data_IF_056491142334
#
_entry.id   IF_056491142334
#
_cell.length_a   1.000
_cell.length_b   1.000
_cell.length_c   1.000
_cell.angle_alpha   90.00
_cell.angle_beta   90.00
_cell.angle_gamma   90.00
#
_symmetry.space_group_name_H-M   'P 1'
#
loop_
_entity.id
_entity.type
_entity.pdbx_description
1 polymer ?
#
# COMPACT_ATOMS: atom_id res chain seq x y z
N UNK A 1 -23.36 -6.05 3.48
CA UNK A 1 -23.92 -4.28 2.78
C UNK A 1 -23.29 -3.58 2.22
N UNK A 2 -23.86 -2.33 1.68
CA UNK A 2 -23.37 -1.67 0.80
C UNK A 2 -24.02 -0.21 1.59
N UNK A 3 -23.03 0.92 0.97
CA UNK A 3 -23.14 1.81 1.14
C UNK A 3 -24.12 3.06 -0.20
N UNK A 4 -24.93 3.94 -0.16
CA UNK A 4 -25.43 4.57 -0.34
C UNK A 4 -25.27 6.27 -0.89
N UNK A 5 -25.40 7.10 -1.84
CA UNK A 5 -24.89 8.50 -2.03
C UNK A 5 -26.03 9.17 -1.21
N UNK A 6 -25.74 10.55 -0.97
CA UNK A 6 -27.09 11.05 -0.67
C UNK A 6 -27.79 11.39 -1.66
N UNK A 7 -27.67 11.87 -2.92
CA UNK A 7 -28.52 11.67 -3.87
C UNK A 7 -28.80 10.71 -4.66
N UNK A 8 -28.73 9.45 -4.12
CA UNK A 8 -29.06 8.31 -4.84
C UNK A 8 -30.87 8.20 -4.43
N UNK A 9 -31.87 7.19 -5.15
CA UNK A 9 -33.17 7.32 -4.46
C UNK A 9 -33.26 5.61 -3.96
N UNK A 10 -32.86 5.96 -2.46
CA UNK A 10 -33.07 5.32 -1.56
C UNK A 10 -33.70 3.65 -1.39
N UNK A 11 -35.36 4.46 -2.00
CA UNK A 11 -36.62 3.49 -1.89
C UNK A 11 -36.62 3.14 -3.07
N UNK A 12 -36.00 3.51 -4.57
CA UNK A 12 -36.11 2.64 -5.27
C UNK A 12 -34.68 1.37 -5.56
N UNK A 13 -33.82 1.85 -4.96
CA UNK A 13 -32.27 0.61 -4.46
C UNK A 13 -32.96 -0.54 -3.54
N UNK A 14 -33.62 0.10 -2.36
CA UNK A 14 -34.13 -0.59 -1.37
C UNK A 14 -34.89 -1.73 -1.77
N UNK A 15 -36.00 -1.07 -2.53
CA UNK A 15 -37.13 -1.93 -3.46
C UNK A 15 -36.31 -2.92 -3.88
N UNK A 16 -35.35 -2.80 -5.05
CA UNK A 16 -34.80 -3.51 -5.94
C UNK A 16 -33.94 -4.56 -5.47
N UNK A 17 -33.53 -4.45 -4.27
CA UNK A 17 -32.78 -5.35 -3.36
C UNK A 17 -33.59 -6.46 -2.73
N UNK A 18 -34.51 -5.59 -2.46
CA UNK A 18 -35.75 -6.90 -2.06
C UNK A 18 -36.29 -7.37 -2.95
N UNK A 19 -36.66 -7.10 -4.03
CA UNK A 19 -36.90 -7.76 -5.35
C UNK A 19 -35.84 -8.76 -5.37
N UNK A 20 -34.52 -8.80 -5.56
CA UNK A 20 -33.41 -9.13 -5.83
C UNK A 20 -33.37 -10.75 -4.99
N UNK A 21 -33.38 -10.51 -3.36
CA UNK A 21 -33.32 -11.50 -2.37
C UNK A 21 -34.82 -12.48 -2.43
N UNK A 22 -35.78 -11.63 -2.96
CA UNK A 22 -37.29 -12.78 -3.12
C UNK A 22 -36.83 -13.92 -4.48
N UNK A 23 -36.27 -13.15 -5.14
CA UNK A 23 -36.00 -14.26 -6.80
C UNK A 23 -34.67 -14.97 -5.95
N UNK A 24 -33.87 -14.94 -5.27
CA UNK A 24 -32.78 -15.47 -4.87
C UNK A 24 -33.18 -16.74 -3.77
N UNK A 25 -34.30 -16.41 -2.99
CA UNK A 25 -34.92 -17.39 -2.42
C UNK A 25 -35.41 -18.72 -3.02
N UNK A 26 -35.92 -18.52 -4.61
CA UNK A 26 -36.52 -20.03 -5.32
C UNK A 26 -35.22 -20.77 -5.69
N UNK A 27 -33.85 -20.32 -5.53
CA UNK A 27 -32.66 -20.79 -5.92
C UNK A 27 -32.07 -21.57 -4.67
N UNK A 28 -31.72 -20.64 -3.57
CA UNK A 28 -31.44 -21.12 -2.43
C UNK A 28 -31.83 -20.61 -1.24
N UNK A 29 -31.40 -21.58 -0.26
CA UNK A 29 -31.42 -20.74 1.23
C UNK A 29 -30.82 -19.72 1.44
N UNK A 30 -30.67 -18.21 1.93
CA UNK A 30 -30.71 -17.55 2.23
C UNK A 30 -31.07 -16.83 3.38
N UNK A 31 -31.84 -17.36 4.23
CA UNK A 31 -32.23 -17.61 5.44
C UNK A 31 -33.19 -15.95 5.86
N UNK A 32 -33.48 -15.35 6.88
CA UNK A 32 -34.54 -14.40 6.59
C UNK A 32 -34.09 -13.45 5.65
N UNK A 33 -33.31 -12.84 5.30
CA UNK A 33 -32.81 -12.42 3.74
C UNK A 33 -33.58 -10.68 4.23
N UNK A 34 -33.68 -10.22 5.41
CA UNK A 34 -33.96 -9.08 6.07
C UNK A 34 -32.97 -7.82 5.62
N UNK A 35 -33.41 -6.34 5.23
CA UNK A 35 -32.95 -5.54 4.64
C UNK A 35 -33.18 -4.92 5.88
N UNK A 36 -32.39 -3.93 6.54
CA UNK A 36 -32.40 -2.45 7.38
C UNK A 36 -31.77 -1.71 6.56
N UNK A 37 -32.78 -0.49 6.53
CA UNK A 37 -31.56 0.59 5.87
C UNK A 37 -31.07 1.77 7.59
N UNK A 38 -29.89 2.07 7.44
CA UNK A 38 -29.31 2.43 8.60
C UNK A 38 -28.47 4.00 7.76
N UNK A 39 -29.37 4.97 8.77
CA UNK A 39 -28.07 6.35 8.35
C UNK A 39 -26.79 5.91 9.09
N UNK A 40 -26.08 6.20 8.65
CA UNK A 40 -24.48 6.60 9.42
C UNK A 40 -24.47 7.90 9.25
N UNK A 41 -24.22 8.56 10.63
CA UNK A 41 -24.08 10.08 10.71
C UNK A 41 -22.73 10.04 9.79
N UNK A 42 -22.84 11.47 9.23
CA UNK A 42 -21.33 11.58 8.19
C UNK A 42 -20.30 12.42 9.35
N UNK A 43 -19.90 11.28 10.01
CA UNK A 43 -18.46 11.15 10.55
C UNK A 43 -17.32 11.14 9.15
N UNK A 44 -16.50 12.16 9.58
CA UNK A 44 -15.36 12.11 8.61
C UNK A 44 -14.69 10.82 8.62
N UNK A 45 -15.03 10.11 8.04
CA UNK A 45 -14.02 8.61 7.86
C UNK A 45 -12.72 8.64 7.61
N UNK A 46 -12.77 9.72 6.52
CA UNK A 46 -11.64 9.97 5.96
C UNK A 46 -10.75 10.68 6.87
N UNK A 47 -11.00 11.45 8.33
CA UNK A 47 -10.42 11.70 9.17
C UNK A 47 -10.06 10.99 10.35
N UNK A 48 -10.79 10.05 10.60
CA UNK A 48 -10.98 9.18 11.95
C UNK A 48 -9.71 8.44 11.94
N UNK A 49 -9.43 7.59 10.86
CA UNK A 49 -8.15 6.96 10.91
C UNK A 49 -6.99 7.84 11.58
N UNK A 50 -6.55 8.96 11.14
CA UNK A 50 -5.41 9.79 12.08
C UNK A 50 -5.69 9.79 13.44
N UNK A 51 -6.65 9.78 14.09
CA UNK A 51 -6.81 9.70 15.58
C UNK A 51 -6.20 7.96 16.03
N UNK A 52 -5.94 7.38 15.47
CA UNK A 52 -5.78 6.09 15.49
C UNK A 52 -3.77 5.59 15.13
N UNK A 53 -3.56 6.44 14.28
CA UNK A 53 -2.37 6.13 13.96
C UNK A 53 -1.28 7.53 14.71
N UNK A 54 -0.76 6.98 15.46
CA UNK A 54 0.17 7.43 16.60
C UNK A 54 1.91 7.22 16.16
N UNK A 55 2.49 7.88 16.31
CA UNK A 55 4.36 7.36 15.93
C UNK A 55 4.71 5.89 16.67
N UNK A 56 5.14 5.71 16.11
CA UNK A 56 5.47 4.18 16.19
C UNK A 56 7.20 3.83 15.75
N UNK A 57 7.44 2.43 16.18
CA UNK A 57 9.28 2.45 15.47
C UNK A 57 9.06 1.30 15.44
N UNK A 58 9.87 0.84 14.17
CA UNK A 58 10.41 -0.47 13.57
C UNK A 58 12.15 -0.42 13.73
N UNK A 59 12.34 -0.86 14.60
CA UNK A 59 13.88 -0.94 15.55
C UNK A 59 13.91 0.13 16.17
N UNK A 60 15.12 1.27 15.09
CA UNK A 60 15.67 2.24 15.72
C UNK A 60 15.23 3.23 14.60
N UNK A 61 14.31 2.90 13.63
CA UNK A 61 13.58 3.74 12.47
C UNK A 61 12.43 4.26 13.60
N UNK A 62 12.20 5.81 13.89
CA UNK A 62 11.20 6.25 13.88
C UNK A 62 10.43 6.76 13.08
N UNK A 63 8.84 6.27 12.84
CA UNK A 63 8.07 6.72 11.59
C UNK A 63 7.20 7.23 12.59
N UNK A 64 6.79 8.73 12.25
CA UNK A 64 5.59 9.71 13.10
C UNK A 64 4.63 10.11 11.65
N UNK A 65 3.62 10.32 11.93
CA UNK A 65 2.41 11.18 11.14
C UNK A 65 3.02 12.32 10.39
N UNK A 66 2.56 12.31 9.43
CA UNK A 66 3.36 13.78 8.70
C UNK A 66 2.12 15.34 9.46
N UNK A 67 1.53 15.45 10.34
CA UNK A 67 0.78 15.91 11.45
C UNK A 67 1.16 15.58 12.63
N UNK A 68 2.08 14.83 13.08
CA UNK A 68 2.73 15.28 14.82
C UNK A 68 3.73 15.35 14.26
N UNK A 69 4.20 15.71 15.59
CA UNK A 69 5.85 16.48 16.15
C UNK A 69 6.72 15.14 16.64
N UNK A 70 7.62 14.48 16.31
CA UNK A 70 8.35 13.35 16.50
C UNK A 70 8.96 13.31 18.58
N UNK A 71 8.25 12.83 18.86
CA UNK A 71 8.76 12.41 20.62
C UNK A 71 9.60 11.15 20.50
N UNK A 72 10.49 12.25 21.22
CA UNK A 72 11.42 10.86 21.41
C UNK A 72 11.69 10.00 22.68
N UNK A 73 11.24 8.87 22.57
CA UNK A 73 10.57 7.92 23.59
C UNK A 73 11.68 6.95 23.54
N UNK A 74 12.40 6.96 22.65
CA UNK A 74 13.77 6.49 22.61
C UNK A 74 14.82 6.77 21.74
N UNK A 75 16.47 6.27 21.45
CA UNK A 75 16.78 7.03 20.47
C UNK A 75 16.77 6.38 19.04
N UNK A 76 17.10 6.83 17.77
CA UNK A 76 16.43 6.65 16.36
C UNK A 76 17.71 6.76 15.65
N UNK A 77 17.74 6.08 14.91
CA UNK A 77 18.73 6.57 13.54
C UNK A 77 18.41 7.12 12.49
N UNK A 78 17.01 6.77 12.16
CA UNK A 78 16.08 7.64 11.01
C UNK A 78 14.68 7.93 11.61
N UNK A 79 14.59 9.18 10.85
CA UNK A 79 12.90 9.53 11.08
C UNK A 79 12.53 9.79 9.79
N UNK A 80 11.10 9.24 9.63
CA UNK A 80 10.32 9.00 8.51
C UNK A 80 9.08 9.47 8.64
N UNK A 81 8.90 10.75 8.38
CA UNK A 81 7.45 11.02 8.23
C UNK A 81 6.20 10.50 7.30
N UNK A 82 4.98 10.34 7.75
CA UNK A 82 4.28 9.02 7.06
C UNK A 82 2.97 9.46 6.98
N UNK A 83 2.36 9.99 5.79
CA UNK A 83 0.79 10.43 5.48
C UNK A 83 0.57 9.16 4.89
N UNK A 84 -0.55 8.16 5.30
CA UNK A 84 -0.79 6.91 4.02
C UNK A 84 -1.98 7.26 3.57
N UNK A 85 -2.66 8.30 3.57
CA UNK A 85 -3.64 9.01 2.89
C UNK A 85 -4.92 8.07 2.82
N UNK A 86 -5.43 8.04 1.68
CA UNK A 86 -6.38 6.80 1.33
C UNK A 86 -5.72 5.63 0.66
N UNK A 87 -4.45 5.87 0.66
CA UNK A 87 -3.44 4.77 -0.40
C UNK A 87 -3.49 3.96 1.05
N UNK A 88 -2.78 2.51 0.89
CA UNK A 88 -2.50 1.18 1.54
C UNK A 88 -1.13 1.18 2.24
N UNK A 89 -1.43 1.25 3.35
CA UNK A 89 0.47 1.39 3.72
C UNK A 89 0.46 2.31 4.92
N UNK A 90 0.29 2.11 6.17
CA UNK A 90 0.55 2.83 7.21
C UNK A 90 2.27 2.79 8.13
N UNK A 91 2.37 1.09 7.37
CA UNK A 91 3.03 1.00 7.96
C UNK A 91 3.23 0.05 9.27
N UNK A 92 2.46 0.15 10.48
CA UNK A 92 2.27 -0.17 11.01
C UNK A 92 2.31 -1.89 11.43
N UNK A 93 1.50 -2.45 10.08
CA UNK A 93 0.74 -3.96 10.06
C UNK A 93 2.54 -4.47 10.00
N UNK A 94 2.45 -6.06 10.48
CA UNK A 94 3.88 -6.55 10.98
C UNK A 94 4.36 -7.19 9.49
N UNK A 95 3.89 -7.23 8.50
CA UNK A 95 4.20 -7.29 7.11
C UNK A 95 5.17 -6.53 6.55
N UNK A 96 4.69 -5.18 6.41
CA UNK A 96 5.59 -3.93 6.73
C UNK A 96 6.88 -3.62 7.33
N UNK A 97 6.77 -4.05 8.53
CA UNK A 97 7.62 -3.62 9.76
C UNK A 97 8.83 -4.96 9.08
N UNK A 98 8.32 -6.10 8.98
CA UNK A 98 9.10 -7.31 8.37
C UNK A 98 10.07 -6.86 7.00
N UNK A 99 9.01 -6.35 6.14
CA UNK A 99 9.99 -5.82 4.92
C UNK A 99 10.93 -4.92 5.05
N UNK A 100 10.47 -4.07 6.31
CA UNK A 100 11.40 -2.80 6.36
C UNK A 100 12.48 -2.85 7.19
N UNK A 101 12.97 -4.10 8.31
CA UNK A 101 13.88 -4.47 8.71
C UNK A 101 14.76 -5.71 7.88
N UNK A 102 13.98 -6.13 6.57
CA UNK A 102 15.08 -6.77 5.47
C UNK A 102 15.37 -6.13 4.95
N UNK A 103 15.38 -4.22 4.54
CA UNK A 103 15.69 -3.34 3.22
C UNK A 103 16.79 -3.00 4.30
N UNK A 104 16.55 -2.69 5.85
CA UNK A 104 17.68 -2.37 6.67
C UNK A 104 18.90 -3.34 6.55
N UNK A 105 18.37 -4.04 6.51
CA UNK A 105 19.67 -5.43 6.31
C UNK A 105 20.47 -5.61 5.15
N UNK A 106 19.77 -5.70 3.84
CA UNK A 106 20.13 -5.88 2.66
C UNK A 106 20.77 -4.64 1.69
N UNK A 107 19.89 -3.51 2.21
CA UNK A 107 20.11 -2.00 1.25
C UNK A 107 21.84 -2.02 1.48
N UNK A 108 22.12 -0.86 0.23
CA UNK A 108 23.78 -0.61 0.78
C UNK A 108 23.66 0.89 -0.63
N UNK A 109 24.32 2.08 -0.01
CA UNK A 109 23.92 2.85 -0.81
C UNK A 109 24.68 2.59 -2.31
N UNK A 110 23.69 3.29 -3.12
CA UNK A 110 24.20 3.23 -4.60
C UNK A 110 23.34 2.04 -5.61
N UNK A 111 22.54 1.24 -4.41
CA UNK A 111 21.65 0.43 -5.08
C UNK A 111 20.45 1.05 -5.87
N UNK A 112 19.39 0.22 -6.63
CA UNK A 112 18.07 0.49 -7.12
C UNK A 112 16.84 -0.85 -6.34
N UNK A 113 16.06 -0.12 -6.09
CA UNK A 113 15.18 -0.64 -5.80
C UNK A 113 13.42 -0.67 -7.03
N UNK A 114 12.99 -2.21 -7.11
CA UNK A 114 11.72 -2.05 -7.31
C UNK A 114 10.23 -2.26 -6.34
N UNK A 115 9.59 -1.12 -5.82
CA UNK A 115 8.52 -1.74 -5.26
C UNK A 115 6.79 -1.83 -6.13
N UNK A 116 6.61 -3.16 -5.71
CA UNK A 116 5.40 -3.68 -6.32
C UNK A 116 4.61 -3.80 -5.69
N UNK A 117 2.87 -2.69 -5.38
CA UNK A 117 2.48 -2.46 -5.04
C UNK A 117 2.82 -1.30 -3.98
N UNK A 118 3.36 -0.27 -4.24
CA UNK A 118 4.12 0.55 -3.73
C UNK A 118 3.27 1.49 -2.23
N UNK A 119 1.73 1.59 -2.54
CA UNK A 119 1.02 2.24 -2.13
C UNK A 119 1.65 3.31 -1.37
N UNK A 120 1.35 3.91 0.16
CA UNK A 120 1.97 5.03 0.62
C UNK A 120 3.68 5.41 0.16
N UNK A 121 4.34 4.70 -0.39
CA UNK A 121 5.51 4.46 -1.00
C UNK A 121 6.40 4.40 0.30
N UNK A 122 6.16 3.92 1.65
CA UNK A 122 6.74 3.64 2.54
C UNK A 122 8.15 2.42 2.56
N UNK A 123 8.01 1.36 1.58
CA UNK A 123 9.22 0.79 1.40
C UNK A 123 10.27 1.58 0.62
N UNK A 124 9.54 2.13 -0.16
CA UNK A 124 10.52 3.23 -1.12
C UNK A 124 11.35 4.15 -0.68
N UNK A 125 10.37 4.35 0.40
CA UNK A 125 10.93 5.92 0.77
C UNK A 125 12.15 5.49 2.29
N UNK A 126 11.96 4.20 2.82
CA UNK A 126 12.52 4.19 3.54
C UNK A 126 14.04 3.82 2.85
N UNK A 127 13.67 2.73 1.65
CA UNK A 127 15.33 2.45 0.81
C UNK A 127 15.71 3.80 -0.01
N UNK A 128 15.08 5.26 0.39
CA UNK A 128 15.78 6.28 -0.21
C UNK A 128 16.77 6.95 0.95
N UNK A 129 16.03 6.85 2.44
CA UNK A 129 16.74 6.82 3.69
C UNK A 129 17.92 5.97 3.84
N UNK A 130 17.36 4.87 3.44
CA UNK A 130 19.24 3.98 3.13
C UNK A 130 19.88 4.12 2.31
N UNK A 131 19.69 5.13 1.31
CA UNK A 131 21.27 5.25 0.71
C UNK A 131 20.42 4.61 -0.79
N UNK A 132 19.31 4.31 -1.34
CA UNK A 132 19.07 4.28 -1.93
C UNK A 132 19.06 5.32 -3.23
N UNK A 133 19.99 4.72 -4.70
CA UNK A 133 19.73 6.03 -5.55
C UNK A 133 18.57 6.24 -6.40
N UNK A 134 18.00 5.19 -6.81
CA UNK A 134 16.73 5.34 -7.71
C UNK A 134 15.80 3.91 -7.06
N UNK A 135 14.37 4.54 -6.77
CA UNK A 135 13.41 3.82 -6.69
C UNK A 135 12.45 3.59 -7.96
N UNK A 136 11.99 2.75 -8.35
CA UNK A 136 10.52 2.83 -8.95
C UNK A 136 9.80 1.96 -8.53
N UNK A 137 8.16 2.97 -7.73
CA UNK A 137 7.01 2.35 -7.44
C UNK A 137 5.99 1.59 -8.90
N UNK A 138 5.60 0.58 -8.16
CA UNK A 138 4.61 0.25 -9.35
C UNK A 138 2.76 0.32 -8.63
N UNK A 139 1.85 0.28 -8.68
CA UNK A 139 0.56 0.42 -8.18
C UNK A 139 -0.38 0.23 -9.08
N UNK A 140 -1.40 -0.08 -8.78
CA UNK A 140 -2.76 -0.25 -9.63
C UNK A 140 -3.61 0.87 -9.38
N UNK A 141 -3.26 1.13 -7.97
CA UNK A 141 -4.16 2.96 -7.58
C UNK A 141 -3.53 3.91 -7.58
N UNK A 142 -4.78 4.78 -8.50
CA UNK A 142 -3.77 6.16 -8.64
C UNK A 142 -3.82 6.78 -7.17
N UNK A 143 -4.38 6.89 -6.22
CA UNK A 143 -4.36 7.19 -5.35
C UNK A 143 -3.21 7.25 -4.70
N UNK A 144 -2.14 6.36 -4.85
CA UNK A 144 -0.65 6.11 -4.68
C UNK A 144 0.29 7.14 -5.23
N UNK A 145 -0.23 7.86 -6.42
CA UNK A 145 0.11 8.99 -6.69
C UNK A 145 0.60 10.29 -5.82
N UNK A 146 -0.74 10.77 -5.42
CA UNK A 146 -0.33 11.72 -4.41
C UNK A 146 0.29 11.55 -3.07
N UNK A 147 -0.07 10.00 -2.85
CA UNK A 147 0.28 9.46 -1.49
C UNK A 147 1.91 9.41 -1.50
N UNK A 148 2.44 8.96 -2.27
CA UNK A 148 4.13 8.70 -2.46
C UNK A 148 4.25 10.06 -2.74
N UNK A 149 3.97 11.09 -3.96
CA UNK A 149 4.04 12.81 -3.71
C UNK A 149 4.23 13.21 -2.53
N UNK A 150 3.15 12.55 -1.47
CA UNK A 150 3.19 13.67 -0.33
C UNK A 150 4.07 13.52 1.01
N UNK A 151 4.11 12.17 0.54
CA UNK A 151 5.43 11.10 1.51
C UNK A 151 6.87 11.43 1.25
N UNK A 152 7.17 11.39 -0.33
CA UNK A 152 8.24 11.86 -0.45
C UNK A 152 8.76 13.53 -0.02
N UNK A 153 7.91 14.30 0.00
CA UNK A 153 7.65 15.63 0.28
C UNK A 153 7.81 16.19 1.62
N UNK A 154 7.50 15.17 2.48
CA UNK A 154 7.52 15.51 3.81
C UNK A 154 8.67 14.65 4.56
N UNK A 155 9.72 13.85 3.46
CA UNK A 155 11.36 13.14 4.14
C UNK A 155 11.95 13.87 2.86
N UNK A 156 11.68 15.25 2.15
CA UNK A 156 12.76 15.64 1.90
C UNK A 156 13.51 14.75 0.59
N UNK A 157 12.90 13.48 -0.21
CA UNK A 157 13.52 13.38 -0.97
C UNK A 157 13.51 13.71 -2.36
N UNK A 158 14.72 13.76 -2.78
CA UNK A 158 14.88 14.49 -4.33
C UNK A 158 13.66 13.58 -5.36
N UNK A 159 13.41 15.00 -6.17
CA UNK A 159 12.56 14.83 -7.09
C UNK A 159 13.64 13.53 -8.14
N UNK A 160 13.17 12.29 -9.17
CA UNK A 160 13.60 11.71 -9.97
C UNK A 160 14.31 10.55 -8.53
N UNK A 161 14.70 10.72 -7.97
CA UNK A 161 14.99 9.93 -6.58
C UNK A 161 13.55 8.44 -6.55
N UNK A 162 12.78 8.94 -6.56
CA UNK A 162 11.58 8.06 -6.28
C UNK A 162 10.68 8.12 -7.57
N UNK A 163 10.28 7.45 -8.11
CA UNK A 163 9.57 7.72 -9.72
C UNK A 163 8.40 6.36 -9.35
N UNK A 164 7.38 6.73 -9.60
CA UNK A 164 6.04 5.99 -9.97
C UNK A 164 5.41 5.51 -11.24
N UNK A 165 4.77 4.48 -11.46
CA UNK A 165 4.19 3.92 -12.55
C UNK A 165 2.74 3.33 -12.22
N UNK A 166 1.76 3.74 -12.65
CA UNK A 166 0.08 3.22 -12.09
C UNK A 166 0.39 2.08 -13.17
N UNK A 167 -0.48 0.44 -12.80
CA UNK A 167 -0.75 -0.12 -13.54
C UNK A 167 -0.29 -1.20 -13.26
N UNK A 168 -0.59 -2.57 -14.13
CA UNK A 168 -0.15 -3.75 -14.03
C UNK A 168 1.29 -4.33 -14.51
N UNK A 169 2.18 -4.19 -13.04
CA UNK A 169 3.47 -5.31 -13.76
C UNK A 169 3.48 -6.24 -13.78
N UNK A 170 2.39 -6.93 -14.05
CA UNK A 170 2.60 -8.52 -14.41
C UNK A 170 2.14 -8.93 -15.83
N UNK A 171 0.37 -7.71 -16.13
CA UNK A 171 -0.04 -7.84 -17.80
C UNK A 171 -0.05 -6.58 -18.09
N UNK A 172 0.30 -5.99 -18.18
CA UNK A 172 0.88 -4.62 -18.79
C UNK A 172 2.48 -4.49 -19.18
N UNK A 173 1.80 -4.71 -20.87
CA UNK A 173 3.73 -4.56 -21.59
C UNK A 173 4.43 -3.06 -21.60
N UNK A 174 3.45 -2.40 -21.34
CA UNK A 174 3.97 -0.89 -21.58
C UNK A 174 5.03 -0.75 -19.86
N UNK A 175 4.12 -1.10 -19.01
CA UNK A 175 4.57 -0.78 -17.77
C UNK A 175 6.11 -1.97 -17.45
N UNK A 176 5.82 -3.09 -18.23
CA UNK A 176 6.73 -3.78 -17.78
C UNK A 176 8.01 -2.88 -18.79
N UNK A 177 7.82 -2.22 -19.48
CA UNK A 177 8.75 -1.85 -20.82
C UNK A 177 9.43 -0.58 -19.71
N UNK A 178 8.97 -0.02 -19.41
CA UNK A 178 8.68 1.16 -18.41
C UNK A 178 10.05 0.57 -17.37
N UNK A 179 9.68 0.20 -16.36
CA UNK A 179 10.35 -0.66 -15.05
C UNK A 179 11.46 -1.53 -15.83
N UNK A 180 11.94 -2.10 -17.07
CA UNK A 180 12.81 -2.23 -17.32
C UNK A 180 13.49 -3.99 -17.34
N UNK A 181 14.69 -4.28 -17.33
CA UNK A 181 14.69 -5.35 -17.14
C UNK A 181 16.08 -6.12 -16.57
N UNK A 182 16.35 -6.64 -16.00
CA UNK A 182 17.76 -6.38 -15.28
C UNK A 182 18.43 -5.27 -14.19
N UNK A 183 17.25 -4.53 -13.65
CA UNK A 183 18.17 -3.11 -13.21
C UNK A 183 18.25 -3.09 -11.84
N UNK A 184 17.27 -3.98 -11.24
CA UNK A 184 17.05 -3.07 -9.60
C UNK A 184 17.97 -4.58 -8.98
N UNK A 185 18.18 -4.02 -7.69
CA UNK A 185 19.80 -4.67 -6.81
C UNK A 185 18.63 -5.73 -5.47
N UNK A 186 17.38 -4.75 -5.46
CA UNK A 186 16.37 -5.14 -4.91
C UNK A 186 14.68 -5.06 -5.65
N UNK A 187 13.75 -6.02 -5.36
CA UNK A 187 12.71 -6.07 -5.71
C UNK A 187 11.82 -6.48 -4.36
N UNK A 188 11.23 -5.45 -3.78
CA UNK A 188 10.02 -5.29 -3.15
C UNK A 188 8.70 -6.02 -3.05
N UNK A 189 7.67 -6.25 -2.56
CA UNK A 189 6.18 -6.88 -2.93
C UNK A 189 5.35 -7.20 -1.28
N UNK A 190 5.29 -6.07 -1.11
CA UNK A 190 3.97 -6.64 0.88
C UNK A 190 2.84 -6.31 0.05
N UNK A 191 2.39 -7.64 -0.69
CA UNK A 191 0.95 -7.80 -1.15
C UNK A 191 0.21 -9.05 -1.26
N UNK A 192 -0.98 -9.18 -1.36
CA UNK A 192 -1.57 -10.70 -0.59
C UNK A 192 -0.80 -11.48 -1.61
N UNK A 193 -0.97 -12.60 -1.24
CA UNK A 193 -0.43 -14.36 -1.47
C UNK A 193 -0.99 -14.16 -2.66
N UNK A 194 -2.26 -14.29 -3.13
CA UNK A 194 -2.79 -14.51 -4.56
C UNK A 194 -2.36 -13.76 -6.23
N UNK A 195 -1.44 -12.35 -5.21
CA UNK A 195 -0.56 -11.47 -6.22
C UNK A 195 0.60 -12.15 -6.35
N UNK A 196 1.52 -12.68 -5.17
CA UNK A 196 2.18 -12.45 -5.56
C UNK A 196 2.76 -14.28 -6.04
N UNK A 197 2.18 -14.94 -6.27
CA UNK A 197 2.24 -16.19 -7.23
C UNK A 197 2.75 -15.80 -8.40
N UNK A 198 1.64 -15.06 -9.10
CA UNK A 198 2.12 -14.68 -10.62
C UNK A 198 2.90 -13.55 -10.75
N UNK A 199 3.38 -12.53 -9.57
CA UNK A 199 4.56 -11.74 -10.19
C UNK A 199 5.71 -12.27 -9.60
N UNK A 200 5.38 -13.49 -8.68
CA UNK A 200 7.07 -14.04 -8.44
C UNK A 200 8.24 -14.21 -9.99
N UNK A 201 7.29 -15.07 -10.85
CA UNK A 201 8.22 -15.22 -12.26
C UNK A 201 8.45 -13.92 -12.95
N UNK A 202 7.60 -12.83 -12.80
CA UNK A 202 8.11 -11.84 -13.20
C UNK A 202 8.87 -10.78 -12.78
N UNK A 203 8.72 -11.16 -11.35
CA UNK A 203 9.65 -9.66 -10.50
C UNK A 203 11.08 -10.49 -11.05
N UNK A 204 11.61 -11.54 -10.75
CA UNK A 204 12.77 -12.05 -10.65
C UNK A 204 13.53 -11.83 -12.20
N UNK A 205 12.39 -11.16 -13.43
CA UNK A 205 12.79 -10.32 -14.25
C UNK A 205 14.09 -9.10 -14.59
N UNK A 206 13.48 -8.73 -13.54
CA UNK A 206 13.61 -7.04 -12.99
C UNK A 206 15.11 -7.26 -12.36
N UNK A 207 15.13 -8.09 -11.23
CA UNK A 207 16.36 -8.00 -10.47
C UNK A 207 17.81 -8.73 -11.57
N UNK A 208 18.90 -7.87 -11.05
CA UNK A 208 19.94 -7.82 -11.68
C UNK A 208 20.69 -9.20 -11.19
N UNK A 209 21.69 -10.24 -11.88
CA UNK A 209 22.21 -11.12 -11.51
C UNK A 209 22.57 -10.76 -9.62
N UNK A 210 21.95 -12.10 -8.75
CA UNK A 210 22.42 -11.68 -7.93
C UNK A 210 21.40 -11.00 -6.51
N UNK A 211 20.59 -10.71 -7.47
CA UNK A 211 19.94 -9.23 -6.83
C UNK A 211 18.60 -10.12 -5.79
N UNK A 212 18.16 -9.43 -5.18
CA UNK A 212 17.28 -10.14 -3.54
C UNK A 212 15.54 -9.68 -3.74
N UNK A 213 14.67 -10.45 -4.15
CA UNK A 213 13.42 -10.34 -3.51
C UNK A 213 13.07 -10.66 -2.44
N UNK A 214 12.61 -9.54 -2.39
CA UNK A 214 11.98 -9.69 -0.54
C UNK A 214 10.06 -9.43 -0.96
N UNK A 215 9.46 -10.26 -0.29
CA UNK A 215 8.05 -10.62 0.01
C UNK A 215 7.61 -10.52 1.08
N UNK A 216 6.16 -10.63 1.21
CA UNK A 216 5.68 -10.86 2.67
C UNK A 216 4.24 -10.52 2.43
N UNK A 217 3.30 -11.47 3.18
CA UNK A 217 2.18 -10.99 3.33
C UNK A 217 1.37 -12.71 2.73
N UNK A 218 2.40 -13.83 2.90
CA UNK A 218 2.29 -14.90 3.27
C UNK A 218 1.60 -15.64 4.26
N UNK A 219 0.70 -16.37 4.27
CA UNK A 219 0.14 -16.77 5.52
C UNK A 219 0.27 -18.47 5.89
N UNK A 220 0.88 -18.81 6.44
CA UNK A 220 0.78 -20.65 6.45
C UNK A 220 -0.70 -20.90 7.17
N UNK A 221 -1.23 -21.49 6.59
CA UNK A 221 -2.47 -22.08 5.87
C UNK A 221 -2.42 -23.65 6.62
#
# INVERSE_FOLDING_TARGET
>A
SFYLDEEEDKEKILEGVKEALEELKQFTDIGPASVTGSQTEDKDWMNNWKEYFHQFYVDDILIVPSWEQPREERPYTMLLHMDPGTAFGTGMHETTQLCIRKLKKYVKPGMSLLDVGTGSGILGLVGCKLGIDHVLGTDLDPCAVSAVRENMQANHVPEGQFELIIGNIITDSQVQKQAGREQYDLVTANILADVLVPLSPVAVRYLKPGGLYITSGILDQ
#
